data_IF_819084498107
#
_entry.id   IF_819084498107
#
_cell.length_a   1.000
_cell.length_b   1.000
_cell.length_c   1.000
_cell.angle_alpha   90.00
_cell.angle_beta   90.00
_cell.angle_gamma   90.00
#
_symmetry.space_group_name_H-M   'P 1'
#
loop_
_entity.id
_entity.type
_entity.pdbx_description
1 polymer ?
#
# COMPACT_ATOMS: atom_id res chain seq x y z
N UNK A 1 22.74 -17.45 -19.41
CA UNK A 1 21.28 -17.57 -18.60
C UNK A 1 22.04 -16.49 -17.64
N UNK A 2 21.03 -15.47 -17.67
CA UNK A 2 21.19 -14.70 -15.75
C UNK A 2 20.37 -15.09 -14.70
N UNK A 3 21.67 -15.17 -14.10
CA UNK A 3 21.05 -15.76 -12.89
C UNK A 3 19.99 -15.24 -12.28
N UNK A 4 19.78 -13.85 -11.95
CA UNK A 4 18.53 -12.95 -11.84
C UNK A 4 17.41 -12.86 -12.49
N UNK A 5 17.24 -13.47 -13.50
CA UNK A 5 16.19 -13.30 -14.26
C UNK A 5 14.66 -14.30 -13.56
N UNK A 6 14.69 -13.59 -12.51
CA UNK A 6 13.11 -14.35 -11.82
C UNK A 6 11.61 -14.37 -12.71
N UNK A 7 11.96 -15.23 -13.57
CA UNK A 7 10.86 -15.80 -14.66
C UNK A 7 9.49 -16.10 -13.37
N UNK A 8 8.88 -15.53 -12.86
CA UNK A 8 7.74 -15.51 -12.33
C UNK A 8 6.52 -14.88 -12.93
N UNK A 9 5.09 -15.63 -13.53
CA UNK A 9 4.62 -14.96 -14.07
C UNK A 9 3.39 -13.84 -13.50
N UNK A 10 4.05 -12.27 -13.64
CA UNK A 10 3.34 -11.54 -12.87
C UNK A 10 2.17 -11.82 -12.44
N UNK A 11 0.98 -11.61 -11.76
CA UNK A 11 0.25 -11.36 -11.12
C UNK A 11 -0.52 -10.26 -11.78
N UNK A 12 -1.38 -10.00 -12.55
CA UNK A 12 -2.31 -8.58 -12.46
C UNK A 12 -2.41 -7.83 -11.70
N UNK A 13 -1.74 -6.47 -12.31
CA UNK A 13 -1.98 -5.48 -11.52
C UNK A 13 -2.79 -4.46 -11.30
N UNK A 14 -2.70 -3.14 -10.31
CA UNK A 14 -3.92 -2.48 -9.93
C UNK A 14 -3.87 -1.78 -11.54
N UNK A 15 -3.12 -1.46 -12.13
CA UNK A 15 -3.37 -0.78 -13.73
C UNK A 15 -3.71 -1.80 -14.78
N UNK A 16 -3.30 -2.96 -14.77
CA UNK A 16 -4.07 -3.81 -15.65
C UNK A 16 -5.82 -4.46 -15.23
N UNK A 17 -6.00 -4.31 -14.12
CA UNK A 17 -7.37 -4.49 -13.33
C UNK A 17 -8.28 -3.59 -13.69
N UNK A 18 -7.58 -2.49 -13.47
CA UNK A 18 -8.03 -0.91 -13.54
C UNK A 18 -9.07 -1.01 -15.17
N UNK A 19 -7.60 -1.29 -16.02
CA UNK A 19 -8.12 -1.42 -17.59
C UNK A 19 -8.84 -2.13 -18.45
N UNK A 20 -9.07 -4.02 -17.55
CA UNK A 20 -10.02 -4.43 -17.48
C UNK A 20 -11.43 -4.51 -16.98
N UNK A 21 -11.56 -3.38 -16.42
CA UNK A 21 -12.80 -2.94 -15.42
C UNK A 21 -13.30 -1.78 -16.53
N UNK A 22 -12.41 -1.19 -17.05
CA UNK A 22 -12.98 0.17 -17.88
C UNK A 22 -13.17 -0.80 -19.21
N UNK A 23 -12.85 -1.58 -19.86
CA UNK A 23 -13.20 -1.96 -20.92
C UNK A 23 -14.22 -3.40 -21.12
N UNK A 24 -14.28 -3.81 -19.87
CA UNK A 24 -15.77 -4.24 -19.43
C UNK A 24 -16.75 -3.35 -19.36
N UNK A 25 -17.14 -2.16 -18.79
CA UNK A 25 -18.18 -1.22 -18.98
C UNK A 25 -18.33 -0.51 -20.25
N UNK A 26 -16.97 -1.03 -21.28
CA UNK A 26 -17.40 -0.13 -22.80
C UNK A 26 -17.76 -1.57 -23.05
N UNK A 27 -18.04 -2.78 -23.12
CA UNK A 27 -18.79 -3.94 -23.89
C UNK A 27 -20.35 -4.26 -23.30
N UNK A 28 -20.41 -3.95 -22.23
CA UNK A 28 -21.94 -4.30 -21.74
C UNK A 28 -22.58 -3.28 -21.87
N UNK A 29 -22.63 -2.14 -22.28
CA UNK A 29 -23.36 -1.20 -22.51
C UNK A 29 -24.11 -0.84 -21.48
N UNK A 30 -22.99 -1.01 -19.91
CA UNK A 30 -23.28 -0.59 -19.22
C UNK A 30 -22.87 1.18 -18.69
N UNK A 31 -23.79 2.02 -18.42
CA UNK A 31 -24.10 3.36 -18.20
C UNK A 31 -22.84 4.15 -17.80
N UNK A 32 -22.06 5.34 -17.89
CA UNK A 32 -21.00 5.59 -17.60
C UNK A 32 -20.84 5.69 -16.32
N UNK A 33 -21.57 5.85 -15.58
CA UNK A 33 -21.38 5.85 -14.13
C UNK A 33 -20.34 4.13 -13.59
N UNK A 34 -20.50 3.13 -14.38
CA UNK A 34 -19.25 2.04 -13.88
C UNK A 34 -17.69 2.83 -14.07
N UNK A 35 -17.53 3.13 -15.57
CA UNK A 35 -16.23 3.61 -15.68
C UNK A 35 -15.49 4.60 -14.53
N UNK A 36 -16.81 5.94 -14.30
CA UNK A 36 -16.35 6.76 -13.50
C UNK A 36 -16.18 6.23 -11.72
N UNK A 37 -17.28 5.23 -11.49
CA UNK A 37 -16.45 4.69 -10.30
C UNK A 37 -15.41 3.89 -9.95
N UNK A 38 -15.14 3.11 -11.52
CA UNK A 38 -13.87 2.14 -11.05
C UNK A 38 -12.27 3.22 -11.11
N UNK A 39 -12.85 4.68 -11.71
CA UNK A 39 -11.67 5.39 -11.80
C UNK A 39 -11.50 6.36 -10.21
N UNK A 40 -12.93 6.65 -9.85
CA UNK A 40 -12.69 7.12 -8.60
C UNK A 40 -12.39 6.35 -7.53
N UNK A 41 -12.51 5.07 -7.09
CA UNK A 41 -12.07 3.99 -6.23
C UNK A 41 -10.21 4.14 -6.55
N UNK A 42 -9.98 3.93 -8.05
CA UNK A 42 -8.48 4.17 -7.96
C UNK A 42 -8.15 5.00 -7.93
N UNK A 43 -8.35 6.31 -7.33
CA UNK A 43 -8.09 7.57 -6.94
C UNK A 43 -8.08 7.41 -5.24
N UNK A 44 -8.96 6.74 -5.32
CA UNK A 44 -8.72 7.21 -3.23
C UNK A 44 -7.55 5.98 -2.93
N UNK A 45 -7.43 4.86 -3.77
CA UNK A 45 -6.82 4.14 -3.41
C UNK A 45 -5.18 4.79 -3.68
N UNK A 46 -4.91 5.37 -4.48
CA UNK A 46 -3.73 6.09 -4.86
C UNK A 46 -3.53 7.09 -4.03
N UNK A 47 -4.39 7.67 -3.08
CA UNK A 47 -4.05 8.82 -2.02
C UNK A 47 -3.94 8.19 -0.55
N UNK A 48 -4.51 7.03 -0.72
CA UNK A 48 -3.83 5.98 0.75
C UNK A 48 -2.58 5.83 0.54
N UNK A 49 -2.36 5.00 -0.92
CA UNK A 49 -0.78 4.79 -1.05
C UNK A 49 0.09 6.27 -0.65
N UNK A 50 -0.13 7.68 -0.87
CA UNK A 50 0.26 8.41 -0.81
C UNK A 50 0.62 8.93 0.98
N UNK A 51 -0.62 8.54 1.49
CA UNK A 51 -0.63 8.53 3.00
C UNK A 51 0.72 7.74 3.33
N UNK A 52 0.09 6.53 3.04
CA UNK A 52 1.44 5.61 3.79
C UNK A 52 2.91 5.58 3.39
N UNK A 53 3.41 6.58 1.78
CA UNK A 53 4.77 6.94 1.47
C UNK A 53 4.87 8.28 2.82
N UNK A 54 3.92 9.22 2.96
CA UNK A 54 4.54 10.30 3.86
C UNK A 54 4.97 9.93 5.53
N UNK A 55 4.02 8.77 5.68
CA UNK A 55 4.27 7.98 6.90
C UNK A 55 5.29 7.34 6.87
N UNK A 56 5.83 6.53 6.34
CA UNK A 56 7.27 6.04 6.38
C UNK A 56 8.50 7.06 6.12
N UNK A 57 8.37 7.94 5.34
CA UNK A 57 9.12 8.74 5.05
C UNK A 57 9.38 9.76 6.32
N UNK A 58 8.56 9.77 7.28
CA UNK A 58 8.45 10.76 8.20
C UNK A 58 9.07 11.95 8.31
N UNK A 59 8.74 12.79 6.81
CA UNK A 59 8.84 14.01 6.41
C UNK A 59 7.43 14.65 6.38
N UNK A 60 7.35 15.69 7.18
CA UNK A 60 6.26 16.27 7.21
C UNK A 60 7.02 18.09 6.26
N UNK A 61 6.77 16.94 4.51
CA UNK A 61 7.08 18.64 3.27
C UNK A 61 5.44 19.07 3.19
N UNK A 62 5.54 20.35 4.12
CA UNK A 62 4.24 20.92 3.87
C UNK A 62 4.13 21.01 2.59
N UNK A 63 4.43 21.03 1.67
CA UNK A 63 4.07 20.76 0.19
C UNK A 63 3.43 19.70 -0.22
N UNK A 64 3.97 18.60 0.54
CA UNK A 64 3.39 17.36 -0.09
C UNK A 64 2.01 17.62 1.14
N UNK A 65 2.01 17.89 1.85
CA UNK A 65 0.66 17.44 2.99
C UNK A 65 -0.21 18.48 2.24
N UNK A 66 0.00 19.73 2.26
CA UNK A 66 -0.94 20.73 1.38
C UNK A 66 -1.38 19.83 0.06
N UNK A 67 -0.31 19.24 -0.76
CA UNK A 67 -1.07 18.87 -2.31
C UNK A 67 -2.23 17.33 -1.55
N UNK A 68 -1.41 16.40 -0.47
CA UNK A 68 -2.16 15.37 -0.06
C UNK A 68 -3.84 15.83 0.54
N UNK A 69 -4.30 17.13 0.82
CA UNK A 69 -4.97 17.30 1.73
C UNK A 69 -6.07 17.99 0.64
N UNK A 70 -5.55 18.54 -0.44
CA UNK A 70 -6.01 18.93 -1.28
C UNK A 70 -6.82 17.91 -2.31
N UNK A 71 -5.97 17.01 -2.77
CA UNK A 71 -6.42 15.76 -2.75
C UNK A 71 -7.52 14.78 -2.47
N UNK A 72 -7.65 14.45 -0.89
CA UNK A 72 -8.63 14.66 0.29
C UNK A 72 -10.03 15.33 -0.28
N UNK A 73 -9.73 16.08 -0.21
CA UNK A 73 -10.83 16.87 -0.43
C UNK A 73 -11.48 17.50 -1.36
N UNK A 74 -11.24 17.35 -2.73
CA UNK A 74 -11.26 16.52 -3.79
C UNK A 74 -12.10 15.57 -4.11
N UNK A 75 -11.57 14.55 -3.04
CA UNK A 75 -12.18 12.82 -2.96
C UNK A 75 -13.45 13.03 -2.62
N UNK A 76 -12.95 13.53 -1.12
CA UNK A 76 -14.36 13.33 -0.64
C UNK A 76 -15.26 13.93 -1.13
N UNK A 77 -15.29 15.49 -1.55
CA UNK A 77 -16.54 16.05 -1.77
C UNK A 77 -16.87 14.75 -3.51
N UNK A 78 -15.84 14.49 -3.78
CA UNK A 78 -16.68 13.78 -5.27
C UNK A 78 -17.18 12.42 -4.49
N UNK A 79 -16.98 11.83 -3.46
CA UNK A 79 -17.71 10.77 -2.87
C UNK A 79 -19.23 10.68 -3.19
N UNK A 80 -19.95 11.85 -2.64
CA UNK A 80 -21.33 11.85 -2.56
C UNK A 80 -21.98 11.70 -3.70
N UNK A 81 -21.26 12.27 -4.92
CA UNK A 81 -21.86 11.70 -6.15
C UNK A 81 -21.90 10.32 -6.54
N UNK A 82 -20.81 9.26 -5.68
CA UNK A 82 -20.40 8.05 -6.15
C UNK A 82 -21.34 6.77 -4.59
N UNK A 83 -21.18 7.38 -3.64
CA UNK A 83 -22.42 6.63 -2.36
C UNK A 83 -23.40 7.15 -2.21
N UNK A 84 -24.35 7.97 -3.15
CA UNK A 84 -25.26 8.42 -2.65
C UNK A 84 -25.48 9.32 -1.83
N UNK A 85 -26.98 10.15 -1.41
CA UNK A 85 -27.36 10.97 -1.02
C UNK A 85 -27.48 11.03 0.98
N UNK A 86 -27.59 9.55 1.14
CA UNK A 86 -27.51 9.38 2.67
C UNK A 86 -25.83 8.72 3.54
N UNK A 87 -24.86 9.75 2.77
CA UNK A 87 -23.47 9.85 3.48
C UNK A 87 -23.53 10.72 4.06
N UNK A 88 -23.17 10.86 5.16
CA UNK A 88 -23.07 11.60 6.23
C UNK A 88 -20.71 11.77 6.19
N UNK A 89 -20.87 12.75 6.27
CA UNK A 89 -19.12 12.89 6.18
C UNK A 89 -18.29 13.11 7.99
N UNK A 90 -19.56 12.88 8.82
CA UNK A 90 -19.15 13.69 9.79
C UNK A 90 -19.09 12.59 11.03
N UNK A 91 -18.67 11.10 10.33
CA UNK A 91 -18.55 10.06 10.95
C UNK A 91 -17.15 9.62 11.73
N UNK A 92 -16.43 9.73 13.16
CA UNK A 92 -15.63 9.42 14.01
C UNK A 92 -14.94 8.25 12.65
N UNK A 93 -13.69 7.77 12.55
CA UNK A 93 -12.81 7.06 11.92
C UNK A 93 -12.90 5.78 12.73
N UNK A 94 -13.39 4.79 12.97
CA UNK A 94 -12.80 3.42 13.58
C UNK A 94 -11.03 4.11 13.59
N UNK A 95 -10.26 3.97 14.97
CA UNK A 95 -9.36 4.50 14.94
C UNK A 95 -8.17 3.38 13.69
N UNK A 96 -7.31 4.44 13.26
CA UNK A 96 -6.45 3.92 12.25
C UNK A 96 -5.18 2.97 12.93
N UNK A 97 -5.64 2.11 13.33
CA UNK A 97 -4.24 1.14 13.87
C UNK A 97 -3.37 0.78 12.63
N UNK A 98 -2.93 1.81 12.31
CA UNK A 98 -1.19 1.61 11.05
C UNK A 98 -0.51 0.81 11.40
N UNK A 99 -0.91 -1.04 11.39
CA UNK A 99 0.78 -1.55 11.90
C UNK A 99 1.68 -1.15 10.98
N UNK A 100 2.25 0.09 11.54
CA UNK A 100 3.28 0.55 10.34
C UNK A 100 4.37 -0.59 10.63
N UNK A 101 4.83 -1.24 10.23
CA UNK A 101 6.16 -2.13 10.31
C UNK A 101 7.45 -1.65 10.65
N UNK A 102 7.20 -0.53 11.82
CA UNK A 102 8.32 -0.03 12.18
C UNK A 102 9.60 -0.42 12.64
N UNK A 103 9.09 -2.10 13.03
CA UNK A 103 10.78 -2.55 13.41
C UNK A 103 11.26 -2.72 12.88
N UNK A 104 12.06 -2.70 11.61
CA UNK A 104 12.53 -3.38 10.61
C UNK A 104 14.28 -2.79 11.01
N UNK A 105 14.45 -2.05 12.25
CA UNK A 105 16.07 -1.70 12.64
C UNK A 105 15.58 -2.15 14.07
N UNK A 106 16.30 -3.04 14.72
CA UNK A 106 17.03 -3.31 16.08
C UNK A 106 17.88 -2.08 16.12
N UNK A 107 17.46 -0.71 16.50
CA UNK A 107 17.98 0.14 17.63
C UNK A 107 17.26 0.63 18.59
N UNK A 108 17.51 -0.14 19.87
CA UNK A 108 17.13 0.09 21.18
C UNK A 108 17.02 1.38 21.50
N UNK A 109 17.51 2.80 21.11
CA UNK A 109 17.36 3.62 21.58
C UNK A 109 16.20 4.83 21.08
N UNK A 110 15.12 4.60 20.10
CA UNK A 110 14.18 4.96 19.90
C UNK A 110 12.57 4.97 20.50
N UNK A 111 12.47 4.74 21.15
CA UNK A 111 11.28 4.44 21.98
C UNK A 111 10.55 6.17 21.85
N UNK A 112 10.09 6.31 20.60
CA UNK A 112 9.51 8.05 20.86
C UNK A 112 7.72 7.86 20.95
N UNK A 113 7.41 7.76 21.92
CA UNK A 113 6.13 8.30 22.34
C UNK A 113 5.11 8.77 21.16
N UNK A 114 4.69 8.44 20.59
CA UNK A 114 3.58 8.81 19.88
C UNK A 114 2.26 10.03 20.46
N UNK A 115 3.01 11.25 20.45
CA UNK A 115 2.29 12.46 20.98
C UNK A 115 0.91 12.42 20.73
N UNK A 116 0.04 12.63 21.14
CA UNK A 116 -1.65 12.85 20.89
C UNK A 116 -2.29 13.92 20.15
N UNK A 117 -1.24 14.72 19.08
CA UNK A 117 -1.39 16.11 18.61
C UNK A 117 -2.06 15.46 17.11
N UNK A 118 -2.11 14.22 16.58
CA UNK A 118 -2.02 13.80 15.39
C UNK A 118 -3.37 13.48 14.72
N UNK A 119 -4.80 14.56 15.04
CA UNK A 119 -5.58 14.09 15.34
C UNK A 119 -6.27 14.86 13.59
N UNK A 120 -5.79 15.91 13.44
CA UNK A 120 -5.65 16.67 11.90
C UNK A 120 -5.19 16.59 10.64
N UNK A 121 -4.14 15.35 11.09
CA UNK A 121 -3.16 15.65 9.70
C UNK A 121 -3.62 14.89 8.56
N UNK A 122 -3.11 15.07 7.01
CA UNK A 122 -3.71 14.39 5.99
C UNK A 122 -3.74 13.23 5.89
N UNK A 123 -2.43 12.74 6.43
CA UNK A 123 -1.99 11.21 6.77
C UNK A 123 -3.14 10.76 7.26
N UNK A 124 -3.46 10.52 8.15
CA UNK A 124 -4.21 9.78 9.40
C UNK A 124 -6.13 10.45 8.62
N UNK A 125 -6.34 11.34 7.82
CA UNK A 125 -7.11 11.33 7.36
C UNK A 125 -8.02 9.93 6.49
N UNK A 126 -9.29 10.01 7.14
CA UNK A 126 -9.72 8.34 6.35
C UNK A 126 -10.11 8.64 5.09
N UNK A 127 -10.15 7.91 4.41
CA UNK A 127 -10.23 8.34 2.98
C UNK A 127 -12.19 7.34 2.78
N UNK A 128 -13.19 7.89 2.08
CA UNK A 128 -14.43 7.49 1.78
C UNK A 128 -14.48 6.31 1.06
N UNK A 129 -13.98 5.37 1.34
CA UNK A 129 -13.67 4.21 0.19
C UNK A 129 -14.49 3.29 1.18
N UNK A 130 -15.47 2.05 0.34
CA UNK A 130 -16.37 0.93 0.49
C UNK A 130 -15.27 0.31 2.05
N UNK A 131 -14.42 0.09 1.72
CA UNK A 131 -13.44 -0.86 2.57
C UNK A 131 -13.25 -0.39 3.86
N UNK A 132 -13.34 1.05 3.95
CA UNK A 132 -12.94 2.15 5.17
C UNK A 132 -14.46 2.45 6.02
N UNK A 133 -15.90 1.70 5.06
CA UNK A 133 -17.19 2.76 5.87
C UNK A 133 -17.62 0.83 5.90
N UNK A 134 -16.77 -0.33 5.77
CA UNK A 134 -17.56 -0.94 6.06
C UNK A 134 -18.90 -1.85 5.30
N UNK A 135 -18.87 -3.19 4.73
CA UNK A 135 -20.02 -4.19 5.10
C UNK A 135 -21.34 -3.24 4.84
N UNK A 136 -21.98 -3.47 6.59
CA UNK A 136 -23.51 -2.51 6.32
C UNK A 136 -23.29 -1.10 5.91
N UNK A 137 -22.72 -0.36 6.11
CA UNK A 137 -22.99 0.88 5.69
C UNK A 137 -22.72 1.24 4.33
N UNK A 138 -21.92 0.42 3.89
CA UNK A 138 -22.52 0.41 2.21
C UNK A 138 -23.62 -0.44 1.75
N UNK A 139 -24.42 -1.36 2.32
CA UNK A 139 -26.02 -1.27 2.45
C UNK A 139 -26.71 -0.45 2.36
N UNK A 140 -26.50 0.24 3.52
CA UNK A 140 -27.13 1.43 3.90
C UNK A 140 -27.66 2.29 2.84
N UNK A 141 -25.91 3.23 2.10
CA UNK A 141 -25.86 3.83 1.08
C UNK A 141 -26.29 3.44 -0.37
N UNK A 142 -26.85 2.53 -0.55
CA UNK A 142 -26.89 1.12 -1.83
C UNK A 142 -25.56 1.42 -2.86
N UNK A 143 -24.12 1.58 -1.89
CA UNK A 143 -23.13 1.56 -2.23
C UNK A 143 -22.67 0.06 -2.61
N UNK A 144 -23.53 -1.18 -2.54
CA UNK A 144 -22.85 -2.31 -2.71
C UNK A 144 -22.35 -2.98 -3.68
N UNK A 145 -22.74 -1.90 -5.01
CA UNK A 145 -22.36 -2.88 -6.08
C UNK A 145 -20.98 -2.11 -6.38
N UNK A 146 -20.27 -1.39 -5.49
CA UNK A 146 -18.96 -0.57 -5.67
C UNK A 146 -18.12 -1.92 -4.52
N UNK A 147 -18.47 -2.68 -3.93
CA UNK A 147 -17.69 -3.63 -3.14
C UNK A 147 -17.00 -4.36 -4.12
N UNK A 148 -17.18 -5.70 -5.17
CA UNK A 148 -17.30 -5.92 -6.02
C UNK A 148 -15.64 -5.46 -6.78
N UNK A 149 -15.67 -4.03 -7.43
CA UNK A 149 -14.86 -3.52 -8.11
C UNK A 149 -13.73 -2.99 -7.16
N UNK A 150 -14.02 -2.79 -5.91
CA UNK A 150 -12.94 -1.90 -5.04
C UNK A 150 -12.09 -3.37 -4.44
N UNK A 151 -12.45 -4.78 -4.76
CA UNK A 151 -11.84 -6.27 -4.10
C UNK A 151 -10.81 -6.81 -5.06
N UNK A 152 -11.64 -6.14 -6.43
CA UNK A 152 -10.87 -6.42 -7.39
C UNK A 152 -9.78 -5.18 -7.46
N UNK A 153 -9.85 -4.30 -7.59
CA UNK A 153 -8.73 -3.29 -7.46
C UNK A 153 -7.87 -3.59 -6.16
N UNK A 154 -8.32 -3.84 -5.19
CA UNK A 154 -7.45 -4.10 -4.23
C UNK A 154 -6.00 -5.07 -4.21
N UNK A 155 -6.82 -6.63 -4.92
CA UNK A 155 -6.20 -7.55 -5.64
C UNK A 155 -4.74 -6.99 -6.79
N UNK A 156 -5.25 -5.97 -7.10
CA UNK A 156 -3.91 -6.12 -8.04
C UNK A 156 -3.39 -4.73 -7.56
N UNK A 157 -3.59 -4.18 -6.28
CA UNK A 157 -2.54 -3.33 -5.52
C UNK A 157 -2.02 -4.08 -4.58
N UNK A 158 -2.87 -5.33 -3.43
CA UNK A 158 -1.69 -6.27 -3.46
C UNK A 158 -0.64 -7.01 -4.20
N UNK A 159 -0.64 -7.35 -4.87
CA UNK A 159 -0.04 -7.63 -6.39
C UNK A 159 1.03 -7.07 -6.31
N UNK A 160 0.94 -5.91 -7.08
CA UNK A 160 2.00 -4.85 -6.69
C UNK A 160 2.83 -4.56 -6.01
N UNK A 161 2.23 -4.45 -5.32
CA UNK A 161 3.15 -4.56 -3.64
C UNK A 161 4.30 -5.22 -3.37
N UNK A 162 3.62 -7.28 -3.12
CA UNK A 162 4.16 -7.67 -3.07
C UNK A 162 5.29 -8.41 -4.58
N UNK A 163 4.98 -7.83 -5.26
CA UNK A 163 6.23 -7.59 -6.77
C UNK A 163 7.32 -6.71 -5.98
N UNK A 164 6.78 -5.81 -5.60
CA UNK A 164 7.59 -4.46 -5.55
C UNK A 164 8.52 -5.11 -4.43
N UNK A 165 7.96 -5.14 -3.45
CA UNK A 165 8.57 -5.65 -2.18
C UNK A 165 9.98 -7.05 -2.54
N UNK A 166 9.61 -8.27 -3.52
CA UNK A 166 10.59 -9.15 -4.09
C UNK A 166 11.44 -8.20 -5.15
N UNK A 167 11.30 -7.06 -6.02
CA UNK A 167 12.05 -6.44 -6.37
C UNK A 167 13.24 -5.55 -5.43
N UNK A 168 12.76 -5.00 -4.72
CA UNK A 168 13.61 -4.71 -3.40
C UNK A 168 14.27 -5.22 -2.70
N UNK A 169 13.93 -6.27 -2.10
CA UNK A 169 14.37 -7.78 -1.20
C UNK A 169 16.01 -7.91 -2.16
N UNK A 170 15.56 -7.94 -3.62
CA UNK A 170 16.42 -8.85 -4.77
C UNK A 170 17.52 -7.13 -4.52
N UNK A 171 17.25 -6.18 -4.92
CA UNK A 171 17.83 -5.29 -4.98
C UNK A 171 19.09 -5.24 -3.70
N UNK A 172 18.43 -4.98 -2.52
CA UNK A 172 19.37 -5.33 -1.36
C UNK A 172 20.16 -5.97 -1.13
N UNK A 173 19.62 -7.43 -1.27
CA UNK A 173 20.88 -8.24 -1.64
C UNK A 173 22.08 -8.14 -2.54
N UNK A 174 21.52 -7.73 -3.91
CA UNK A 174 22.23 -6.99 -4.66
C UNK A 174 23.62 -6.13 -3.70
N UNK A 175 23.02 -5.00 -3.50
CA UNK A 175 23.51 -4.17 -2.54
C UNK A 175 24.85 -4.37 -1.90
N UNK A 176 24.05 -5.69 -0.89
CA UNK A 176 25.16 -6.03 0.02
C UNK A 176 26.46 -6.99 -0.76
N UNK A 177 26.41 -7.35 -1.88
CA UNK A 177 26.92 -7.97 -2.21
C UNK A 177 28.14 -7.73 -3.18
N UNK A 178 27.48 -6.14 -4.02
CA UNK A 178 28.41 -5.39 -4.85
C UNK A 178 28.73 -4.36 -4.15
N UNK A 179 27.85 -3.63 -3.58
CA UNK A 179 28.53 -2.61 -2.57
C UNK A 179 29.21 -2.17 -1.42
N UNK A 180 28.67 -3.15 -0.60
CA UNK A 180 28.73 -2.99 0.77
C UNK A 180 30.06 -4.18 1.06
N UNK A 181 30.25 -4.89 0.44
CA UNK A 181 31.57 -5.85 0.38
C UNK A 181 32.63 -5.50 0.08
N UNK A 182 32.35 -4.60 -1.06
CA UNK A 182 33.60 -3.92 -2.07
C UNK A 182 34.12 -2.42 -1.34
N UNK A 183 32.99 -2.01 -0.24
CA UNK A 183 33.13 -0.40 0.22
C UNK A 183 34.81 -0.99 0.93
N UNK A 184 36.05 -0.10 0.35
CA UNK A 184 37.08 -0.17 0.84
C UNK A 184 37.34 0.96 2.26
N UNK A 185 36.21 2.16 1.86
CA UNK A 185 37.00 3.21 2.83
C UNK A 185 36.21 3.14 3.82
N UNK A 186 36.12 4.29 4.67
CA UNK A 186 34.58 4.53 5.63
C UNK A 186 33.41 5.16 4.83
N UNK A 187 34.15 6.11 3.62
CA UNK A 187 33.13 7.47 3.21
C UNK A 187 32.60 6.23 2.32
N UNK A 188 32.53 5.09 1.69
CA UNK A 188 32.12 4.30 0.88
C UNK A 188 31.21 2.99 1.18
N UNK A 189 31.50 2.69 2.91
CA UNK A 189 30.97 2.22 3.63
C UNK A 189 29.44 3.25 3.89
N UNK A 190 29.88 4.20 4.23
CA UNK A 190 28.28 4.93 4.91
C UNK A 190 27.89 5.43 4.03
N UNK A 191 27.72 5.66 2.57
CA UNK A 191 27.35 5.92 1.13
C UNK A 191 26.65 4.57 0.81
N UNK A 192 27.14 3.41 1.00
CA UNK A 192 26.91 2.22 0.75
C UNK A 192 25.57 1.68 1.27
N UNK A 193 25.65 1.78 3.27
CA UNK A 193 24.58 1.94 3.84
C UNK A 193 23.27 2.99 3.80
N UNK A 194 23.86 4.35 3.25
CA UNK A 194 22.64 5.46 3.19
C UNK A 194 21.72 3.96 2.05
N UNK A 195 22.27 4.07 0.75
CA UNK A 195 22.06 2.65 -0.32
C UNK A 195 20.77 1.92 0.15
N UNK A 196 21.63 1.30 1.29
CA UNK A 196 20.71 0.21 1.88
C UNK A 196 19.48 0.04 2.92
N UNK A 197 19.59 1.74 3.35
CA UNK A 197 18.83 2.49 4.18
C UNK A 197 17.37 3.29 3.29
N UNK A 198 17.83 3.19 2.07
CA UNK A 198 16.37 3.78 1.24
C UNK A 198 16.15 2.67 0.65
N UNK A 199 16.72 1.18 0.05
CA UNK A 199 16.01 0.20 -0.27
C UNK A 199 15.04 -0.39 0.69
N UNK A 200 15.43 -0.01 1.90
CA UNK A 200 14.96 -0.71 3.01
C UNK A 200 13.19 0.30 3.11
N UNK A 201 13.50 1.24 3.36
CA UNK A 201 12.40 2.43 3.10
C UNK A 201 11.81 1.87 1.98
N UNK A 202 11.61 1.72 0.61
CA UNK A 202 10.87 1.20 0.10
C UNK A 202 10.50 -0.60 0.16
N UNK A 203 10.75 -1.28 0.89
CA UNK A 203 10.57 -2.37 1.61
C UNK A 203 9.26 -2.26 2.46
N UNK A 204 9.85 -1.38 3.44
CA UNK A 204 8.55 -0.64 4.71
C UNK A 204 7.53 -0.65 4.15
N UNK A 205 7.47 0.59 2.80
CA UNK A 205 6.18 1.35 2.05
C UNK A 205 5.68 0.22 1.65
N UNK A 206 6.31 -0.77 0.82
CA UNK A 206 5.03 -1.65 -0.16
C UNK A 206 4.66 -2.92 1.05
N UNK A 207 5.46 -3.45 1.90
CA UNK A 207 4.99 -3.94 3.30
C UNK A 207 3.68 -3.18 4.12
N UNK A 208 3.79 -2.19 4.04
CA UNK A 208 2.82 -1.24 4.98
C UNK A 208 1.43 -1.29 3.77
N UNK A 209 1.76 -1.07 2.15
CA UNK A 209 0.68 -0.43 1.33
C UNK A 209 -0.05 -2.07 1.20
N UNK A 210 0.75 -3.74 1.59
CA UNK A 210 0.10 -4.91 1.21
C UNK A 210 -0.66 -5.04 2.51
N UNK A 211 -0.41 -4.55 3.96
CA UNK A 211 -0.81 -5.11 5.03
C UNK A 211 -2.17 -4.00 5.01
N UNK A 212 -2.11 -3.09 4.69
CA UNK A 212 -3.09 -2.13 4.53
C UNK A 212 -4.30 -2.58 4.02
N UNK A 213 -3.71 -3.04 2.42
CA UNK A 213 -4.68 -3.51 1.49
C UNK A 213 -4.97 -4.48 2.29
N UNK A 214 -4.26 -5.34 2.68
CA UNK A 214 -4.83 -7.04 2.89
C UNK A 214 -5.97 -6.62 3.99
N UNK A 215 -5.66 -5.62 5.18
CA UNK A 215 -6.72 -5.56 6.31
C UNK A 215 -8.31 -5.15 5.42
N UNK A 216 -8.25 -4.48 4.80
CA UNK A 216 -9.26 -3.23 4.05
C UNK A 216 -10.04 -4.75 3.09
N UNK A 217 -9.44 -5.56 2.43
CA UNK A 217 -9.95 -6.53 1.80
C UNK A 217 -10.58 -7.51 2.53
N UNK A 218 -10.22 -7.79 4.25
CA UNK A 218 -10.76 -8.51 5.50
C UNK A 218 -12.30 -7.78 5.44
N UNK A 219 -12.17 -6.75 5.00
CA UNK A 219 -13.20 -5.45 5.82
C UNK A 219 -14.69 -5.44 4.44
N UNK A 220 -14.02 -6.15 3.61
CA UNK A 220 -14.89 -6.15 2.42
C UNK A 220 -15.55 -7.52 2.67
N UNK A 221 -15.22 -8.19 3.33
CA UNK A 221 -15.95 -9.86 3.07
C UNK A 221 -15.28 -11.53 2.19
N UNK A 222 -13.86 -10.96 2.33
CA UNK A 222 -13.55 -12.02 0.77
C UNK A 222 -13.88 -13.40 0.98
N UNK A 223 -13.95 -13.98 -0.31
CA UNK A 223 -13.87 -15.61 -0.35
C UNK A 223 -13.15 -15.87 0.55
N UNK A 224 -13.35 -17.02 0.47
CA UNK A 224 -12.32 -18.25 0.54
C UNK A 224 -11.04 -18.77 0.15
N UNK A 225 -11.40 -18.33 -0.93
CA UNK A 225 -10.04 -18.29 -2.14
C UNK A 225 -8.97 -17.35 -1.70
N UNK A 226 -9.74 -15.84 -1.34
CA UNK A 226 -8.71 -14.74 -1.30
C UNK A 226 -7.85 -14.56 0.18
N UNK A 227 -8.46 -15.39 0.76
CA UNK A 227 -7.55 -15.64 2.22
C UNK A 227 -6.69 -16.49 2.08
N UNK A 228 -6.95 -17.73 1.33
CA UNK A 228 -5.89 -18.20 1.09
C UNK A 228 -4.82 -17.44 0.48
N UNK A 229 -5.26 -17.03 -0.33
CA UNK A 229 -4.18 -16.12 -1.65
C UNK A 229 -3.34 -15.16 -1.28
N UNK A 230 -4.10 -14.23 -0.71
CA UNK A 230 -3.40 -13.55 0.19
C UNK A 230 -2.95 -13.41 1.50
N UNK A 231 -2.19 -13.75 2.48
CA UNK A 231 -1.76 -14.11 3.26
C UNK A 231 -0.84 -13.04 4.52
N UNK A 232 -1.12 -12.79 5.84
CA UNK A 232 -0.60 -12.01 6.68
C UNK A 232 1.44 -12.22 6.48
N UNK A 233 1.73 -11.27 5.89
CA UNK A 233 2.82 -10.81 5.51
C UNK A 233 3.45 -10.80 7.38
N UNK A 234 4.71 -11.65 7.30
CA UNK A 234 5.45 -12.06 8.74
C UNK A 234 6.92 -11.35 8.74
N UNK A 235 7.13 -10.06 9.17
CA UNK A 235 8.35 -9.37 9.76
C UNK A 235 9.53 -10.20 9.27
N UNK A 236 9.66 -11.78 9.61
CA UNK A 236 10.88 -12.13 9.45
C UNK A 236 11.15 -12.38 7.90
N UNK A 237 9.90 -12.42 6.78
CA UNK A 237 10.10 -12.79 5.70
C UNK A 237 10.64 -11.65 5.21
N UNK A 238 10.71 -10.29 5.19
CA UNK A 238 11.48 -9.26 4.65
C UNK A 238 12.81 -9.00 5.26
N UNK A 239 13.37 -10.09 6.39
CA UNK A 239 14.88 -10.09 6.73
C UNK A 239 15.36 -10.65 5.42
N UNK A 240 16.25 -10.28 4.98
CA UNK A 240 17.29 -11.19 3.80
C UNK A 240 18.60 -11.66 4.46
N UNK A 241 18.05 -12.99 4.82
CA UNK A 241 19.24 -13.59 5.54
C UNK A 241 20.87 -13.95 4.35
N UNK A 242 21.31 -13.08 5.73
CA UNK A 242 22.86 -12.66 5.61
C UNK A 242 23.89 -13.94 5.72
N UNK A 243 23.22 -14.94 6.03
CA UNK A 243 23.56 -16.09 6.40
C UNK A 243 25.00 -16.59 5.52
N UNK A 244 25.96 -16.76 5.76
CA UNK A 244 27.03 -17.65 5.03
C UNK A 244 26.49 -19.29 4.42
N UNK A 245 26.56 -18.89 3.31
CA UNK A 245 26.51 -20.74 2.63
C UNK A 245 27.92 -20.90 2.70
N UNK A 246 28.31 -21.86 3.85
CA UNK A 246 29.83 -22.18 3.54
C UNK A 246 30.11 -22.55 2.10
N UNK A 247 31.62 -22.13 1.93
CA UNK A 247 31.96 -22.31 0.81
C UNK A 247 32.79 -23.45 0.57
N UNK A 248 32.93 -23.94 1.71
CA UNK A 248 33.73 -25.51 1.46
C UNK A 248 33.12 -26.32 2.99
N UNK A 249 31.40 -26.72 2.40
CA UNK A 249 30.71 -27.88 3.02
C UNK A 249 30.70 -29.02 2.01
#
# INVERSE_FOLDING_TARGET
MDLYEINIKKAPSKKEIKLRLLEESNTRNVAPSRRSVATWISTGLAIEEAQIALLIERLDVAQQCDRLQGQIDGFTQSAIMHLGEGFDTDHDPDDLNLDILDDLDDDPADSTKTSNTWTNSPKLTVIPLPSNLGVDRCRCCMAEALIPLEMSLREGQANDALHNIRIHLCNKAILFRTTIRQAKSQALKIRAWSQVMSVQQAVSLHASIYTKTRKQMMQLEPGKDQLQKYKPLLHEQLKISTAIGNPNA
#
